data_IF_158960943965
#
_entry.id   IF_158960943965
#
_cell.length_a   1.000
_cell.length_b   1.000
_cell.length_c   1.000
_cell.angle_alpha   90.00
_cell.angle_beta   90.00
_cell.angle_gamma   90.00
#
_symmetry.space_group_name_H-M   'P 1'
#
loop_
_entity.id
_entity.type
_entity.pdbx_description
1 polymer ?
#
# COMPACT_ATOMS: atom_id res chain seq x y z
N UNK A 1 -29.47 16.07 -6.27
CA UNK A 1 -28.63 16.62 -4.68
C UNK A 1 -27.88 15.45 -5.07
N UNK A 2 -26.67 15.03 -4.99
CA UNK A 2 -26.11 14.42 -5.37
C UNK A 2 -25.91 12.77 -3.78
N UNK A 3 -26.44 12.31 -4.22
CA UNK A 3 -26.53 11.19 -2.39
C UNK A 3 -25.00 10.13 -3.07
N UNK A 4 -23.94 10.85 -1.95
CA UNK A 4 -22.65 10.17 -1.63
C UNK A 4 -22.63 8.54 -0.97
N UNK A 5 -22.81 7.94 -2.01
CA UNK A 5 -22.71 6.18 -1.76
C UNK A 5 -21.20 6.34 -0.67
N UNK A 6 -21.43 6.32 0.34
CA UNK A 6 -20.16 5.98 1.27
C UNK A 6 -20.36 4.32 0.94
N UNK A 7 -19.45 4.05 -0.34
CA UNK A 7 -18.90 2.69 0.21
C UNK A 7 -18.63 2.04 1.09
N UNK A 8 -18.78 0.83 0.77
CA UNK A 8 -18.78 0.01 2.05
C UNK A 8 -17.58 -0.24 3.42
N UNK A 9 -17.65 0.54 3.84
CA UNK A 9 -16.83 0.65 5.01
C UNK A 9 -16.28 -0.45 5.92
N UNK A 10 -14.93 -1.28 5.72
CA UNK A 10 -14.24 -2.17 6.30
C UNK A 10 -14.84 -2.34 8.07
N UNK A 11 -15.70 -2.41 8.53
CA UNK A 11 -15.96 -2.32 9.82
C UNK A 11 -15.03 -3.45 10.75
N UNK A 12 -14.84 -2.62 11.83
CA UNK A 12 -13.51 -3.25 12.95
C UNK A 12 -14.46 -3.11 14.12
N UNK A 13 -14.16 -4.87 14.67
CA UNK A 13 -14.82 -4.57 16.07
C UNK A 13 -13.20 -4.92 17.13
N UNK A 14 -13.20 -3.55 17.78
CA UNK A 14 -12.24 -3.09 18.66
C UNK A 14 -12.63 -3.27 20.19
N UNK A 15 -11.78 -4.23 21.04
CA UNK A 15 -12.01 -4.16 22.53
C UNK A 15 -11.33 -3.42 22.93
N UNK A 16 -12.14 -2.60 23.61
CA UNK A 16 -11.36 -1.17 24.55
C UNK A 16 -11.60 -1.48 26.19
N UNK A 17 -10.68 -1.47 26.69
CA UNK A 17 -10.80 -1.41 28.37
C UNK A 17 -11.40 -0.07 28.45
N UNK A 18 -12.18 0.41 29.77
CA UNK A 18 -13.18 1.47 29.91
C UNK A 18 -11.78 2.88 30.24
N UNK A 19 -10.99 2.58 31.29
CA UNK A 19 -9.86 3.36 30.68
C UNK A 19 -9.35 4.15 29.53
N UNK A 20 -9.02 3.02 28.97
CA UNK A 20 -8.35 3.93 27.21
C UNK A 20 -9.96 4.37 26.54
N UNK A 21 -10.79 3.82 26.38
CA UNK A 21 -11.88 4.24 26.02
C UNK A 21 -12.11 5.57 26.18
N UNK A 22 -12.17 5.77 28.11
CA UNK A 22 -11.84 7.57 28.32
C UNK A 22 -11.50 8.30 27.79
N UNK A 23 -10.15 8.02 27.81
CA UNK A 23 -8.68 8.63 27.74
C UNK A 23 -8.92 8.79 25.70
N UNK A 24 -9.61 7.84 25.28
CA UNK A 24 -9.37 8.42 23.71
C UNK A 24 -11.05 8.76 23.23
N UNK A 25 -11.97 8.85 23.99
CA UNK A 25 -13.04 9.76 23.76
C UNK A 25 -12.81 11.33 24.17
N UNK A 26 -12.28 11.44 25.44
CA UNK A 26 -11.71 12.66 25.71
C UNK A 26 -10.63 13.66 24.47
N UNK A 27 -9.84 12.47 24.06
CA UNK A 27 -9.02 13.41 22.89
C UNK A 27 -9.63 13.31 21.48
N UNK A 28 -10.55 12.23 21.56
CA UNK A 28 -11.42 12.40 19.90
C UNK A 28 -12.51 13.79 20.49
N UNK A 29 -12.94 14.51 21.57
CA UNK A 29 -13.68 15.21 21.87
C UNK A 29 -12.27 16.78 21.66
N UNK A 30 -11.71 16.56 21.60
CA UNK A 30 -10.44 17.65 21.84
C UNK A 30 -9.91 18.19 20.28
N UNK A 31 -10.39 17.03 19.14
CA UNK A 31 -10.27 17.19 18.20
C UNK A 31 -11.40 17.50 17.58
N UNK A 32 -12.93 17.49 18.25
CA UNK A 32 -13.85 17.42 17.33
C UNK A 32 -14.65 16.36 16.91
N UNK A 33 -14.23 15.28 17.06
CA UNK A 33 -14.55 13.96 16.44
C UNK A 33 -15.02 12.70 16.92
N UNK A 34 -16.03 11.85 16.38
CA UNK A 34 -16.43 11.24 17.01
C UNK A 34 -14.89 10.00 17.60
N UNK A 35 -15.46 8.90 18.67
CA UNK A 35 -14.53 8.52 18.78
C UNK A 35 -14.43 7.34 17.66
N UNK A 36 -15.18 6.73 16.98
CA UNK A 36 -14.83 6.23 15.99
C UNK A 36 -14.29 7.08 14.58
N UNK A 37 -14.37 8.02 14.53
CA UNK A 37 -13.63 8.93 13.56
C UNK A 37 -12.17 9.05 14.13
N UNK A 38 -12.21 9.47 15.16
CA UNK A 38 -10.93 9.42 15.76
C UNK A 38 -9.73 8.32 15.98
N UNK A 39 -10.55 7.34 16.09
CA UNK A 39 -9.50 5.57 15.98
C UNK A 39 -9.30 5.15 14.48
N UNK A 40 -10.36 5.62 13.55
CA UNK A 40 -10.40 5.40 12.34
C UNK A 40 -8.93 6.16 11.89
N UNK A 41 -8.67 7.57 12.18
CA UNK A 41 -7.80 8.02 11.69
C UNK A 41 -6.73 7.92 12.09
N UNK A 42 -6.41 7.45 13.62
CA UNK A 42 -5.30 6.59 14.26
C UNK A 42 -4.68 5.63 13.59
N UNK A 43 -5.64 4.72 13.12
CA UNK A 43 -5.48 3.23 12.75
C UNK A 43 -4.90 3.43 11.16
N UNK A 44 -5.74 4.56 10.26
CA UNK A 44 -4.82 5.06 9.22
C UNK A 44 -3.35 5.85 9.09
N UNK A 45 -3.41 6.42 10.09
CA UNK A 45 -1.91 7.19 10.31
C UNK A 45 -0.80 5.65 10.82
N UNK A 46 -0.89 4.80 11.57
CA UNK A 46 -0.34 3.70 11.79
C UNK A 46 -0.03 3.17 10.63
N UNK A 47 -0.93 2.52 9.81
CA UNK A 47 -0.95 2.27 8.69
C UNK A 47 0.08 2.65 7.76
N UNK A 48 0.21 3.85 7.61
CA UNK A 48 0.77 4.92 6.78
C UNK A 48 2.62 4.69 7.14
N UNK A 49 2.27 4.80 8.67
CA UNK A 49 4.07 4.91 8.84
C UNK A 49 4.54 3.26 9.02
N UNK A 50 3.41 2.48 9.06
CA UNK A 50 4.21 0.80 8.87
C UNK A 50 4.07 0.83 7.38
N UNK A 51 3.84 0.92 6.22
CA UNK A 51 4.05 1.25 5.24
C UNK A 51 5.03 1.77 4.67
N UNK A 52 5.33 2.88 5.24
CA UNK A 52 6.41 3.68 4.67
C UNK A 52 7.48 3.19 4.95
N UNK A 53 7.69 2.67 6.60
CA UNK A 53 8.97 1.85 7.00
C UNK A 53 9.16 0.62 6.18
N UNK A 54 8.24 0.21 5.42
CA UNK A 54 8.26 -1.34 5.03
C UNK A 54 8.95 -1.07 3.90
N UNK A 55 8.29 0.15 3.27
CA UNK A 55 9.31 0.86 1.46
C UNK A 55 10.29 1.00 1.72
N UNK A 56 10.59 1.78 2.96
CA UNK A 56 12.18 1.79 3.24
C UNK A 56 12.90 0.88 3.10
N UNK A 57 12.34 -0.37 4.32
CA UNK A 57 13.37 -1.42 4.53
C UNK A 57 13.33 -2.46 2.82
N UNK A 58 12.22 -2.32 1.74
CA UNK A 58 12.29 -2.75 0.85
C UNK A 58 13.38 -2.25 -0.03
N UNK A 59 13.17 -0.83 -0.22
CA UNK A 59 14.14 -0.08 -1.32
C UNK A 59 15.75 -0.17 -0.83
N UNK A 60 15.53 -0.33 0.83
CA UNK A 60 17.19 -0.70 1.47
C UNK A 60 17.59 -2.03 0.88
N UNK A 61 17.03 -3.07 1.18
CA UNK A 61 17.02 -4.19 0.66
C UNK A 61 17.32 -4.75 -0.75
N UNK A 62 16.63 -3.95 -1.84
CA UNK A 62 16.93 -3.71 -3.00
C UNK A 62 18.20 -3.22 -3.27
N UNK A 63 18.27 -2.27 -2.75
CA UNK A 63 20.08 -1.44 -3.35
C UNK A 63 20.91 -2.17 -3.05
N UNK A 64 20.99 -3.19 -1.45
CA UNK A 64 22.00 -4.41 -0.90
C UNK A 64 21.87 -5.47 -2.05
N UNK A 65 20.96 -6.17 -2.49
CA UNK A 65 20.88 -7.08 -2.90
C UNK A 65 20.61 -6.93 -4.73
N UNK A 66 20.39 -5.63 -5.10
CA UNK A 66 20.25 -5.52 -6.51
C UNK A 66 21.46 -6.38 -7.49
N UNK A 67 22.48 -6.48 -7.27
CA UNK A 67 23.59 -6.62 -8.01
C UNK A 67 23.68 -8.31 -7.89
N UNK A 68 24.04 -9.02 -6.37
CA UNK A 68 23.59 -10.43 -6.58
C UNK A 68 22.41 -10.96 -7.17
N UNK A 69 21.55 -10.50 -7.06
CA UNK A 69 20.06 -10.87 -8.06
C UNK A 69 20.51 -10.61 -9.34
N UNK A 70 21.65 -9.77 -9.78
CA UNK A 70 21.60 -9.73 -11.21
C UNK A 70 22.68 -10.60 -11.66
N UNK A 71 23.52 -10.83 -10.50
CA UNK A 71 24.71 -11.94 -11.02
C UNK A 71 24.23 -13.46 -10.66
N UNK A 72 23.10 -13.49 -9.70
CA UNK A 72 22.52 -14.95 -10.12
C UNK A 72 21.47 -15.16 -10.95
N UNK A 73 20.54 -14.42 -11.47
CA UNK A 73 19.15 -14.29 -12.25
C UNK A 73 19.27 -13.14 -13.30
N UNK A 74 20.28 -12.53 -13.25
CA UNK A 74 20.58 -11.90 -14.99
C UNK A 74 20.13 -12.54 -16.15
N UNK A 75 19.69 -12.04 -16.97
CA UNK A 75 19.61 -12.34 -18.38
C UNK A 75 19.72 -13.31 -18.86
N UNK A 76 20.22 -14.71 -18.43
CA UNK A 76 20.31 -15.85 -18.99
C UNK A 76 19.48 -16.85 -18.39
N UNK A 77 18.09 -16.25 -18.18
CA UNK A 77 17.10 -16.65 -17.40
C UNK A 77 16.16 -16.41 -17.88
N UNK A 78 15.44 -15.45 -18.79
CA UNK A 78 14.40 -15.22 -19.14
C UNK A 78 13.81 -15.38 -20.37
N UNK A 79 13.16 -16.75 -20.70
CA UNK A 79 13.10 -17.37 -21.60
C UNK A 79 11.73 -16.47 -22.12
N UNK A 80 12.17 -15.92 -22.80
CA UNK A 80 11.37 -14.99 -23.78
C UNK A 80 11.33 -13.64 -24.05
N UNK A 81 12.32 -12.88 -23.93
CA UNK A 81 12.92 -11.55 -24.55
C UNK A 81 13.82 -11.73 -25.42
N UNK A 82 13.30 -12.35 -26.13
CA UNK A 82 14.32 -12.91 -27.72
C UNK A 82 14.46 -11.26 -28.34
N UNK A 83 15.94 -11.31 -28.58
CA UNK A 83 16.94 -10.43 -28.98
C UNK A 83 16.47 -9.97 -30.63
N UNK A 84 14.84 -10.30 -31.02
CA UNK A 84 14.73 -10.24 -32.41
C UNK A 84 14.73 -8.77 -32.84
N UNK A 85 15.22 -7.74 -33.68
CA UNK A 85 14.67 -6.66 -34.16
C UNK A 85 13.17 -6.87 -34.42
N UNK A 86 12.06 -6.21 -33.93
CA UNK A 86 10.39 -6.16 -34.66
C UNK A 86 10.54 -6.08 -36.14
N UNK A 87 10.47 -7.15 -36.55
CA UNK A 87 10.21 -7.58 -38.45
C UNK A 87 8.92 -6.45 -38.79
N UNK A 88 9.28 -5.53 -39.33
CA UNK A 88 8.13 -4.50 -39.74
C UNK A 88 7.39 -5.83 -40.85
N UNK A 89 6.06 -5.40 -40.08
CA UNK A 89 5.17 -6.82 -41.60
C UNK A 89 4.46 -5.82 -42.48
N UNK A 90 4.84 -6.97 -43.49
CA UNK A 90 4.37 -6.47 -44.98
C UNK A 90 3.08 -5.74 -44.68
N UNK A 91 2.86 -4.88 -45.03
CA UNK A 91 1.81 -3.78 -45.38
C UNK A 91 1.26 -4.66 -46.79
N UNK A 92 0.68 -5.32 -47.10
CA UNK A 92 -0.15 -5.26 -48.24
C UNK A 92 -0.47 -6.39 -48.49
N UNK A 93 -1.79 -6.81 -48.09
CA UNK A 93 -2.77 -7.99 -49.17
C UNK A 93 -4.15 -7.28 -49.05
N UNK A 94 -4.04 -6.73 -50.37
CA UNK A 94 -5.24 -5.90 -51.35
C UNK A 94 -5.88 -7.30 -51.97
#
# INVERSE_FOLDING_TARGET
MDSYSAGMGKQVNIRLDEAVKAAAEDRAKRRGLSLQGYVADLIEADLNQSRAAFMAGAASFLAAYADAFEAEVGEDRYPGLSDRPAQPAPRDAA
#
